data_IF_065327678878
#
_entry.id   IF_065327678878
#
_cell.length_a   1.000
_cell.length_b   1.000
_cell.length_c   1.000
_cell.angle_alpha   90.00
_cell.angle_beta   90.00
_cell.angle_gamma   90.00
#
_symmetry.space_group_name_H-M   'P 1'
#
loop_
_entity.id
_entity.type
_entity.pdbx_description
1 polymer ?
#
# COMPACT_ATOMS: atom_id res chain seq x y z
N UNK A 1 2.05 -26.40 23.02
CA UNK A 1 3.27 -25.17 22.58
C UNK A 1 2.11 -24.37 21.54
N UNK A 2 2.02 -22.91 22.31
CA UNK A 2 1.49 -22.13 21.99
C UNK A 2 1.80 -21.54 20.29
N UNK A 3 1.76 -21.16 19.01
CA UNK A 3 2.16 -20.61 17.85
C UNK A 3 3.39 -19.72 18.43
N UNK A 4 2.51 -18.84 19.25
CA UNK A 4 3.82 -17.83 19.41
C UNK A 4 4.62 -18.29 20.66
N UNK A 5 4.69 -19.35 20.96
CA UNK A 5 6.20 -19.76 21.85
C UNK A 5 7.39 -20.52 20.20
N UNK A 6 6.33 -21.11 19.25
CA UNK A 6 7.12 -21.48 18.59
C UNK A 6 8.27 -20.49 17.02
N UNK A 7 7.08 -19.35 17.18
CA UNK A 7 7.72 -18.07 16.37
C UNK A 7 8.57 -17.35 17.34
N UNK A 8 8.12 -17.38 18.54
CA UNK A 8 9.31 -16.83 19.36
C UNK A 8 11.05 -17.33 19.03
N UNK A 9 10.89 -18.53 19.07
CA UNK A 9 12.37 -19.26 19.07
C UNK A 9 12.76 -19.54 18.22
N UNK A 10 12.06 -19.06 16.77
CA UNK A 10 12.35 -18.89 15.15
C UNK A 10 12.64 -17.47 14.74
N UNK A 11 12.41 -16.65 15.53
CA UNK A 11 12.99 -15.08 15.48
C UNK A 11 14.41 -14.96 16.53
N UNK A 12 14.66 -15.95 17.27
CA UNK A 12 15.36 -15.62 18.21
C UNK A 12 16.70 -16.12 17.17
N UNK A 13 16.49 -16.59 15.99
CA UNK A 13 17.50 -17.48 15.50
C UNK A 13 17.44 -16.66 13.74
N UNK A 14 16.60 -16.12 13.94
CA UNK A 14 16.23 -15.29 12.49
C UNK A 14 17.22 -13.54 12.70
N UNK A 15 17.46 -13.18 11.06
CA UNK A 15 18.06 -12.15 11.33
C UNK A 15 17.12 -10.95 10.81
N UNK A 16 16.90 -9.82 11.70
CA UNK A 16 15.77 -8.71 11.30
C UNK A 16 16.05 -7.99 10.75
N UNK A 17 15.36 -7.70 9.42
CA UNK A 17 16.09 -6.92 8.12
C UNK A 17 15.20 -5.03 8.29
N UNK A 18 13.77 -4.95 9.36
CA UNK A 18 13.49 -3.99 9.18
C UNK A 18 12.27 -3.85 9.48
N UNK A 19 11.58 -2.64 9.67
CA UNK A 19 10.03 -2.46 9.82
C UNK A 19 9.58 -1.95 8.93
N UNK A 20 7.99 -2.62 8.58
CA UNK A 20 7.70 -1.97 6.73
C UNK A 20 6.10 -2.06 7.22
N UNK A 21 5.45 -1.01 6.30
CA UNK A 21 4.04 -1.36 6.57
C UNK A 21 3.64 -2.53 5.68
N UNK A 22 2.50 -3.36 4.94
CA UNK A 22 2.13 -4.08 4.85
C UNK A 22 2.76 -3.55 3.48
N UNK A 23 2.06 -2.76 2.38
CA UNK A 23 2.99 -2.54 1.59
C UNK A 23 4.12 -2.44 0.85
N UNK A 24 4.81 -2.07 2.13
CA UNK A 24 6.17 -1.88 1.47
C UNK A 24 6.54 -2.86 1.70
N UNK A 25 6.15 -4.19 2.51
CA UNK A 25 6.60 -5.57 3.09
C UNK A 25 6.31 -6.25 1.34
N UNK A 26 5.35 -6.24 1.00
CA UNK A 26 4.76 -6.80 0.08
C UNK A 26 5.50 -6.56 -1.33
N UNK A 27 6.14 -5.01 -1.32
CA UNK A 27 7.22 -5.07 -2.20
C UNK A 27 8.31 -5.78 -2.16
N UNK A 28 8.98 -5.46 -1.18
CA UNK A 28 10.16 -5.35 -0.96
C UNK A 28 10.47 -7.14 -0.96
N UNK A 29 9.39 -7.66 -0.23
CA UNK A 29 9.84 -9.27 -0.16
C UNK A 29 9.81 -9.81 -2.11
N UNK A 30 8.79 -8.78 -2.73
CA UNK A 30 8.94 -9.80 -4.42
C UNK A 30 9.97 -9.22 -5.21
N UNK A 31 10.60 -8.02 -4.48
CA UNK A 31 11.79 -7.52 -5.46
C UNK A 31 13.00 -8.25 -5.00
N UNK A 32 13.36 -8.60 -3.29
CA UNK A 32 14.31 -9.16 -3.18
C UNK A 32 13.79 -10.82 -3.50
N UNK A 33 12.87 -11.68 -3.43
CA UNK A 33 12.63 -12.87 -3.86
C UNK A 33 12.88 -13.82 -2.09
N UNK A 34 12.42 -12.52 -1.24
CA UNK A 34 12.48 -12.55 0.03
C UNK A 34 12.05 -14.35 0.62
N UNK A 35 13.02 -15.32 1.19
CA UNK A 35 12.15 -15.94 2.28
C UNK A 35 12.23 -15.58 3.96
N UNK A 36 11.43 -15.18 4.03
CA UNK A 36 11.12 -14.55 5.55
C UNK A 36 9.51 -14.62 6.54
N UNK A 37 9.36 -13.74 7.15
CA UNK A 37 8.23 -13.63 8.18
C UNK A 37 8.33 -12.15 8.72
N UNK A 38 6.97 -11.74 8.16
CA UNK A 38 6.58 -9.86 9.31
C UNK A 38 5.96 -10.54 10.06
N UNK A 39 6.43 -9.63 10.95
CA UNK A 39 4.82 -10.24 12.44
C UNK A 39 4.64 -8.58 12.44
N UNK A 40 3.26 -7.98 12.82
CA UNK A 40 3.00 -7.21 13.77
C UNK A 40 2.62 -7.74 15.55
N UNK A 41 2.84 -7.40 16.25
CA UNK A 41 2.76 -7.74 17.14
C UNK A 41 1.87 -5.89 18.35
N UNK A 42 0.63 -6.10 18.32
CA UNK A 42 0.21 -5.29 19.08
C UNK A 42 -0.54 -5.45 20.57
N UNK A 43 -0.84 -5.13 21.30
CA UNK A 43 -1.33 -5.62 22.95
C UNK A 43 -2.35 -6.42 22.99
N UNK A 44 -3.22 -6.57 21.85
CA UNK A 44 -4.28 -7.53 21.86
C UNK A 44 -4.84 -8.70 21.06
N UNK A 45 -3.41 -8.64 19.86
CA UNK A 45 -3.39 -9.55 18.81
C UNK A 45 -2.04 -9.69 18.40
N UNK A 46 -1.42 -10.54 17.60
CA UNK A 46 0.05 -10.69 16.60
C UNK A 46 -0.94 -11.16 15.44
N UNK A 47 -0.18 -10.61 14.46
CA UNK A 47 -0.08 -11.18 12.98
C UNK A 47 0.88 -11.50 12.37
N UNK A 48 1.09 -12.77 11.63
CA UNK A 48 2.35 -13.19 11.16
C UNK A 48 1.78 -13.07 10.02
N UNK A 49 3.01 -12.83 8.60
CA UNK A 49 2.92 -13.30 7.36
C UNK A 49 4.23 -14.14 7.03
N UNK A 50 3.94 -14.98 5.97
CA UNK A 50 5.49 -15.78 5.68
C UNK A 50 5.21 -15.70 4.78
N UNK A 51 7.03 -15.40 4.31
CA UNK A 51 7.07 -14.98 2.57
C UNK A 51 7.85 -16.44 2.39
N UNK A 52 7.31 -17.03 1.30
CA UNK A 52 8.46 -17.73 0.69
C UNK A 52 8.81 -16.98 -0.80
N UNK A 53 9.82 -17.25 -1.49
CA UNK A 53 10.76 -16.47 -2.82
C UNK A 53 9.86 -15.33 -3.25
N UNK A 54 9.62 -14.43 -2.07
CA UNK A 54 8.80 -12.88 -2.08
C UNK A 54 7.19 -13.17 -2.33
N UNK A 55 6.93 -14.62 -1.98
CA UNK A 55 5.55 -14.15 -1.92
C UNK A 55 4.89 -13.99 -0.80
N UNK A 56 3.74 -13.39 -0.74
CA UNK A 56 2.65 -14.40 1.06
C UNK A 56 2.28 -15.13 0.80
N UNK A 57 2.92 -16.53 1.45
CA UNK A 57 2.58 -18.26 1.15
C UNK A 57 0.94 -18.22 2.62
N UNK A 58 1.98 -17.44 3.52
CA UNK A 58 1.24 -17.55 4.92
C UNK A 58 0.58 -16.85 5.42
N UNK A 59 0.13 -16.68 6.80
CA UNK A 59 -0.76 -15.81 7.32
C UNK A 59 -1.55 -16.61 8.55
N UNK A 60 -1.07 -16.28 9.76
CA UNK A 60 -1.73 -16.33 11.03
C UNK A 60 -2.24 -14.89 11.87
N UNK A 61 -3.28 -14.89 12.23
CA UNK A 61 -3.83 -13.88 12.98
C UNK A 61 -3.73 -14.52 14.78
N UNK A 62 -3.64 -14.09 15.77
CA UNK A 62 -3.88 -14.41 16.78
C UNK A 62 -4.41 -13.50 18.00
N UNK A 63 -5.91 -13.52 18.61
CA UNK A 63 -5.89 -12.98 19.90
C UNK A 63 -6.23 -13.52 20.88
N UNK A 64 -7.08 -12.51 22.03
CA UNK A 64 -7.20 -13.80 23.10
C UNK A 64 -8.38 -14.37 22.78
N UNK A 65 -9.18 -14.71 21.68
CA UNK A 65 -10.61 -15.46 21.49
C UNK A 65 -10.02 -16.54 20.51
N UNK A 66 -8.76 -16.69 19.80
CA UNK A 66 -8.32 -17.70 19.57
C UNK A 66 -7.04 -17.40 18.21
N UNK A 67 -6.43 -18.68 17.37
CA UNK A 67 -6.18 -18.25 16.57
C UNK A 67 -6.97 -18.65 15.05
N UNK A 68 -6.76 -17.61 14.03
CA UNK A 68 -6.90 -18.08 12.28
C UNK A 68 -5.58 -18.04 11.67
N UNK A 69 -6.07 -18.86 10.81
CA UNK A 69 -4.63 -19.32 9.43
C UNK A 69 -5.22 -18.82 8.38
N UNK A 70 -4.30 -18.78 7.61
CA UNK A 70 -4.57 -18.25 5.91
C UNK A 70 -4.98 -17.50 5.66
N UNK A 71 -6.04 -17.32 5.04
CA UNK A 71 -7.11 -16.40 4.20
C UNK A 71 -8.05 -15.85 5.32
N UNK A 72 -8.44 -16.55 6.21
CA UNK A 72 -9.35 -16.35 7.31
C UNK A 72 -8.34 -15.25 8.07
N UNK A 73 -6.57 -15.75 8.83
CA UNK A 73 -5.77 -14.34 8.96
C UNK A 73 -6.09 -13.17 8.32
N UNK A 74 -6.12 -13.14 6.88
CA UNK A 74 -5.99 -12.21 6.09
C UNK A 74 -7.07 -11.22 6.30
N UNK A 75 -7.80 -11.58 6.73
CA UNK A 75 -9.33 -10.64 6.62
C UNK A 75 -9.03 -9.87 7.77
N UNK A 76 -8.21 -10.39 9.02
CA UNK A 76 -8.28 -9.40 10.37
C UNK A 76 -7.15 -8.73 10.10
N UNK A 77 -6.42 -8.61 8.84
CA UNK A 77 -5.47 -7.28 8.67
C UNK A 77 -6.00 -5.79 8.83
N UNK A 78 -5.43 -5.10 9.82
CA UNK A 78 -5.96 -3.13 10.03
C UNK A 78 -5.06 -2.96 8.58
N UNK A 79 -5.77 -1.92 8.64
CA UNK A 79 -5.42 -1.15 7.11
C UNK A 79 -4.09 0.58 8.60
N UNK A 80 -2.78 -0.15 8.08
CA UNK A 80 -1.66 0.80 9.02
C UNK A 80 -0.81 -0.12 9.83
N UNK A 81 -0.94 -1.22 9.80
CA UNK A 81 -0.43 -2.77 10.70
C UNK A 81 1.27 -1.81 10.16
N UNK A 82 2.05 -2.45 10.67
CA UNK A 82 3.80 -2.19 10.70
C UNK A 82 3.97 -3.23 10.83
N UNK A 83 5.39 -3.78 10.36
CA UNK A 83 5.53 -5.47 10.27
C UNK A 83 6.97 -5.13 10.40
N UNK A 84 7.86 -5.88 11.57
CA UNK A 84 9.24 -6.20 11.63
C UNK A 84 9.38 -7.52 11.12
N UNK A 85 10.17 -7.68 9.99
CA UNK A 85 10.75 -8.29 8.88
C UNK A 85 12.01 -9.20 9.59
N UNK A 86 11.89 -10.55 9.48
CA UNK A 86 12.64 -11.50 9.69
C UNK A 86 12.87 -12.77 8.93
N UNK A 87 14.76 -12.13 8.31
CA UNK A 87 15.05 -13.75 7.20
C UNK A 87 14.62 -14.73 7.93
N UNK A 88 13.99 -15.62 7.47
CA UNK A 88 14.23 -16.91 8.08
C UNK A 88 14.58 -18.19 7.15
N UNK A 89 14.87 -19.40 7.96
CA UNK A 89 15.16 -20.33 6.73
C UNK A 89 14.36 -21.02 5.64
N UNK A 90 14.77 -21.36 4.75
CA UNK A 90 13.43 -22.16 3.88
C UNK A 90 12.68 -23.48 4.01
N UNK A 91 13.41 -24.30 4.53
CA UNK A 91 12.65 -25.81 5.10
C UNK A 91 11.44 -24.64 6.63
N UNK A 92 12.23 -23.56 7.26
CA UNK A 92 11.31 -22.84 8.39
C UNK A 92 9.87 -22.99 7.94
N UNK A 93 10.14 -21.63 7.24
CA UNK A 93 8.85 -21.11 5.69
C UNK A 93 7.86 -21.87 5.43
N UNK A 94 8.76 -22.86 4.91
CA UNK A 94 7.80 -23.94 4.00
C UNK A 94 6.94 -24.57 4.94
N UNK A 95 7.49 -25.23 5.80
CA UNK A 95 7.48 -25.63 7.18
C UNK A 95 5.85 -25.25 7.81
N UNK A 96 5.95 -23.60 7.89
CA UNK A 96 4.83 -22.83 8.19
C UNK A 96 3.90 -22.50 7.16
N UNK A 97 4.67 -22.13 5.85
CA UNK A 97 3.08 -22.13 4.84
C UNK A 97 2.08 -23.35 4.90
N UNK A 98 3.18 -24.34 5.23
CA UNK A 98 1.90 -25.97 5.38
C UNK A 98 0.94 -25.72 5.62
N UNK A 99 1.08 -25.01 6.90
CA UNK A 99 -0.24 -24.72 7.96
C UNK A 99 -0.99 -23.66 8.05
N UNK A 100 -1.08 -22.47 7.38
CA UNK A 100 -0.87 -21.40 7.44
C UNK A 100 -1.12 -20.65 5.84
N UNK A 101 -1.56 -21.39 4.84
CA UNK A 101 -1.44 -21.40 3.71
C UNK A 101 -2.70 -20.23 3.23
N UNK A 102 -2.30 -19.37 2.46
CA UNK A 102 -2.89 -18.44 2.16
C UNK A 102 -3.32 -18.44 0.10
N UNK A 103 -4.27 -18.93 0.34
CA UNK A 103 -4.75 -19.34 -1.53
C UNK A 103 -5.06 -17.85 -2.61
N UNK A 104 -6.18 -16.72 -1.38
CA UNK A 104 -6.59 -15.46 -1.69
C UNK A 104 -5.72 -14.25 -1.56
N UNK A 105 -4.26 -14.60 -1.85
CA UNK A 105 -3.43 -13.34 -2.35
C UNK A 105 -4.16 -11.92 -2.34
N UNK A 106 -5.31 -12.15 -3.42
CA UNK A 106 -5.87 -10.39 -3.94
C UNK A 106 -6.40 -10.01 -2.52
N UNK A 107 -6.76 -10.69 -1.53
CA UNK A 107 -7.10 -9.68 0.33
C UNK A 107 -5.73 -8.92 0.44
N UNK A 108 -4.71 -9.57 0.02
CA UNK A 108 -3.43 -8.88 0.47
C UNK A 108 -3.06 -7.48 -0.07
N UNK A 109 -3.66 -8.00 -1.73
CA UNK A 109 -3.64 -6.71 -2.32
C UNK A 109 -4.59 -5.77 -2.50
N UNK A 110 -4.95 -4.86 -1.58
CA UNK A 110 -5.29 -3.64 -1.39
C UNK A 110 -5.31 -2.75 -2.17
N UNK A 111 -5.72 -2.90 -3.46
CA UNK A 111 -5.15 -1.42 -3.96
C UNK A 111 -3.70 -0.72 -3.94
N UNK A 112 -2.97 -1.47 -4.15
CA UNK A 112 -1.53 -0.94 -3.95
C UNK A 112 -0.80 -1.21 -5.01
N UNK A 113 -1.05 -0.60 -6.69
CA UNK A 113 0.24 -1.09 -6.91
C UNK A 113 1.17 -0.12 -7.77
N UNK A 114 2.39 -0.67 -7.08
CA UNK A 114 3.89 -0.08 -6.64
C UNK A 114 4.12 -0.36 -8.14
N UNK A 115 4.87 0.60 -8.68
CA UNK A 115 5.75 0.61 -9.75
C UNK A 115 7.15 0.53 -9.44
N UNK A 116 8.49 -0.23 -10.08
CA UNK A 116 9.72 -0.36 -10.16
C UNK A 116 10.52 0.91 -9.38
N UNK A 117 11.50 0.50 -8.68
CA UNK A 117 12.82 1.49 -8.32
C UNK A 117 13.95 1.75 -9.64
N UNK A 118 13.94 3.35 -9.43
CA UNK A 118 14.80 3.79 -10.18
C UNK A 118 15.90 3.80 -9.57
N UNK A 119 17.02 2.36 -10.00
CA UNK A 119 18.72 3.10 -9.37
C UNK A 119 19.42 4.13 -9.73
N UNK A 120 19.69 4.75 -8.33
CA UNK A 120 20.49 5.96 -8.48
C UNK A 120 20.03 7.26 -7.53
N UNK A 121 19.72 7.08 -6.79
CA UNK A 121 19.22 8.37 -5.19
C UNK A 121 18.83 8.24 -4.11
N UNK A 122 20.05 8.72 -3.39
CA UNK A 122 19.01 8.75 -1.87
C UNK A 122 18.24 10.03 -1.67
N UNK A 123 16.93 9.93 -1.73
CA UNK A 123 15.74 10.31 -0.83
C UNK A 123 15.39 8.82 -0.73
N UNK A 124 14.78 9.04 1.15
CA UNK A 124 14.13 8.24 1.42
C UNK A 124 12.62 8.13 0.48
N UNK A 125 12.02 7.49 -0.04
CA UNK A 125 10.82 7.45 -0.71
C UNK A 125 9.66 7.10 0.40
N UNK A 126 9.14 8.04 0.87
CA UNK A 126 8.29 7.82 2.19
C UNK A 126 6.59 7.91 1.56
N UNK A 127 6.23 6.80 1.43
CA UNK A 127 4.68 6.74 1.33
C UNK A 127 3.81 8.29 1.78
N UNK A 128 3.01 8.48 1.32
CA UNK A 128 2.17 9.50 2.14
C UNK A 128 0.62 9.71 1.08
N UNK A 129 -0.14 10.63 1.86
CA UNK A 129 -1.38 10.57 1.11
C UNK A 129 -1.42 12.20 0.07
N UNK A 130 -1.75 11.88 -1.06
CA UNK A 130 -2.12 13.10 -1.94
C UNK A 130 -3.52 12.92 -1.75
N UNK A 131 -4.04 13.92 -1.24
CA UNK A 131 -5.78 14.38 -1.40
C UNK A 131 -6.01 15.55 -1.82
N UNK A 132 -7.09 15.62 -3.20
CA UNK A 132 -7.15 16.56 -3.95
C UNK A 132 -8.29 16.68 -3.85
N UNK A 133 -9.08 18.48 -4.11
CA UNK A 133 -10.36 18.54 -3.60
C UNK A 133 -10.46 19.53 -5.08
N UNK A 134 -11.43 18.91 -5.92
CA UNK A 134 -11.84 19.01 -7.22
C UNK A 134 -12.99 20.15 -7.07
N UNK A 135 -12.72 21.29 -8.00
CA UNK A 135 -13.96 22.56 -7.70
C UNK A 135 -14.23 22.79 -9.18
N UNK A 136 -15.34 22.77 -9.71
CA UNK A 136 -16.36 23.47 -11.17
C UNK A 136 -16.82 24.90 -10.38
N UNK A 137 -15.64 26.35 -10.79
CA UNK A 137 -15.74 27.23 -10.25
C UNK A 137 -15.74 27.42 -8.62
N UNK A 138 -16.92 28.15 -7.90
CA UNK A 138 -17.14 27.73 -6.78
C UNK A 138 -17.45 26.23 -5.98
N UNK A 139 -18.02 25.97 -6.30
CA UNK A 139 -18.71 23.72 -6.08
C UNK A 139 -17.70 23.41 -6.03
N UNK A 140 -17.49 22.69 -5.20
CA UNK A 140 -16.83 20.78 -5.47
C UNK A 140 -17.58 19.81 -5.85
N UNK A 141 -17.26 19.70 -7.24
CA UNK A 141 -17.11 18.68 -8.44
C UNK A 141 -17.27 17.49 -7.96
N UNK A 142 -18.61 16.23 -7.71
CA UNK A 142 -18.65 15.20 -7.47
C UNK A 142 -18.38 14.41 -8.70
N UNK A 143 -18.69 13.04 -8.48
CA UNK A 143 -18.39 12.09 -9.86
C UNK A 143 -17.22 12.51 -11.24
N UNK A 144 -15.95 13.33 -10.07
CA UNK A 144 -15.17 13.58 -11.35
C UNK A 144 -14.26 12.31 -11.71
N UNK A 145 -13.54 11.72 -12.73
CA UNK A 145 -12.40 11.12 -12.56
C UNK A 145 -11.57 11.91 -12.80
N UNK A 146 -10.59 11.24 -11.60
CA UNK A 146 -8.53 11.83 -11.66
C UNK A 146 -8.23 10.72 -11.70
N UNK A 147 -7.29 10.83 -12.77
CA UNK A 147 -6.22 9.74 -13.08
C UNK A 147 -4.63 10.61 -12.74
N UNK A 148 -3.70 9.81 -11.73
CA UNK A 148 -2.74 10.26 -11.62
C UNK A 148 -2.01 9.46 -12.43
N UNK A 149 -0.82 10.07 -13.13
CA UNK A 149 0.42 9.82 -13.82
C UNK A 149 1.24 10.50 -13.93
N UNK A 150 2.25 9.17 -14.27
CA UNK A 150 4.01 9.69 -14.20
C UNK A 150 4.30 9.47 -15.56
N UNK A 151 4.89 10.39 -16.22
CA UNK A 151 5.23 10.39 -17.83
C UNK A 151 3.71 9.71 -18.46
N UNK A 152 3.78 8.83 -19.27
CA UNK A 152 2.96 8.27 -19.90
C UNK A 152 2.28 6.77 -19.19
N UNK A 153 2.17 6.89 -18.12
CA UNK A 153 1.60 5.44 -17.27
C UNK A 153 1.00 6.28 -16.39
N UNK A 154 -0.58 5.87 -16.15
CA UNK A 154 -1.33 5.95 -15.44
C UNK A 154 -1.22 4.92 -14.28
N UNK A 155 -0.67 5.25 -12.90
CA UNK A 155 -0.21 5.03 -11.80
C UNK A 155 -1.43 4.73 -10.87
N UNK A 156 -2.49 5.57 -10.89
CA UNK A 156 -3.87 5.27 -9.95
C UNK A 156 -5.05 6.05 -10.73
N UNK A 157 -5.90 5.79 -10.82
CA UNK A 157 -7.28 6.46 -10.71
C UNK A 157 -8.45 6.48 -9.59
N UNK A 158 -9.24 7.60 -9.28
CA UNK A 158 -10.57 7.44 -8.46
C UNK A 158 -11.23 8.40 -9.04
N UNK A 159 -12.59 8.40 -8.43
CA UNK A 159 -13.70 9.40 -8.72
C UNK A 159 -13.86 9.83 -7.35
N UNK A 160 -14.23 11.46 -7.89
CA UNK A 160 -14.65 12.42 -6.49
C UNK A 160 -15.36 12.20 -5.57
N UNK A 161 -15.80 12.07 -4.40
CA UNK A 161 -16.88 11.89 -3.85
C UNK A 161 -17.69 13.16 -3.52
N UNK A 162 -19.06 12.93 -2.66
CA UNK A 162 -19.95 14.34 -2.68
C UNK A 162 -19.65 15.51 -2.55
N UNK A 163 -17.88 15.97 -1.70
CA UNK A 163 -17.53 16.79 -1.53
C UNK A 163 -16.08 17.38 -2.33
N UNK A 164 -16.16 16.52 -3.65
CA UNK A 164 -15.43 16.75 -4.49
C UNK A 164 -14.15 16.19 -4.20
N UNK A 165 -13.62 15.31 -3.09
CA UNK A 165 -12.14 14.95 -2.53
C UNK A 165 -12.00 13.81 -3.21
N UNK A 166 -10.61 13.45 -3.30
CA UNK A 166 -10.44 12.38 -3.93
C UNK A 166 -8.80 11.86 -2.97
N UNK A 167 -8.37 10.44 -2.31
CA UNK A 167 -6.81 10.81 -2.08
C UNK A 167 -6.89 9.68 -2.12
N UNK A 168 -4.71 9.97 -2.87
CA UNK A 168 -4.16 9.15 -3.09
C UNK A 168 -3.00 8.46 -2.70
N UNK A 169 -2.73 7.21 -2.00
CA UNK A 169 -1.57 6.89 -1.27
C UNK A 169 -0.54 6.88 -2.45
N UNK A 170 0.30 7.65 -2.52
CA UNK A 170 1.49 7.74 -2.94
C UNK A 170 3.21 8.11 -3.12
N UNK A 171 3.71 7.58 -3.13
CA UNK A 171 5.49 7.76 -2.94
C UNK A 171 5.48 9.27 -2.89
N UNK A 172 6.37 9.95 -2.29
CA UNK A 172 7.07 11.51 -2.33
C UNK A 172 7.20 11.38 -3.86
N UNK A 173 6.99 12.66 -4.32
CA UNK A 173 7.12 12.73 -5.95
C UNK A 173 6.42 13.81 -6.95
N UNK A 174 6.58 13.53 -8.47
CA UNK A 174 6.23 14.54 -8.71
C UNK A 174 4.70 14.08 -9.93
N UNK A 175 4.03 14.53 -10.26
CA UNK A 175 2.60 13.75 -10.27
C UNK A 175 2.35 14.52 -11.68
N UNK A 176 1.45 13.65 -12.83
CA UNK A 176 0.36 14.93 -13.52
C UNK A 176 -0.67 13.75 -13.25
N UNK A 177 -1.90 14.84 -12.69
CA UNK A 177 -2.94 14.71 -12.41
C UNK A 177 -4.06 15.28 -13.40
N UNK A 178 -4.67 14.79 -13.65
CA UNK A 178 -5.54 14.39 -15.26
C UNK A 178 -7.08 14.18 -14.59
N UNK A 179 -7.78 15.07 -14.38
CA UNK A 179 -9.47 15.50 -14.03
C UNK A 179 -10.07 15.18 -15.56
N UNK A 180 -10.88 14.34 -15.40
CA UNK A 180 -12.23 13.91 -16.62
C UNK A 180 -13.61 14.38 -15.81
N UNK A 181 -14.78 14.48 -16.30
CA UNK A 181 -16.18 14.07 -16.42
C UNK A 181 -16.53 13.41 -17.54
N UNK A 182 -17.96 13.38 -17.55
CA UNK A 182 -18.44 12.98 -18.73
C UNK A 182 -18.45 13.45 -20.25
N UNK A 183 -18.05 14.61 -19.91
CA UNK A 183 -18.11 15.42 -21.14
C UNK A 183 -16.35 15.27 -22.02
N UNK A 184 -15.54 14.66 -20.87
CA UNK A 184 -13.96 14.91 -21.23
C UNK A 184 -12.90 14.62 -20.37
N UNK A 185 -11.75 15.07 -20.62
CA UNK A 185 -10.75 15.53 -20.15
C UNK A 185 -10.62 17.15 -19.70
N UNK A 186 -10.78 17.40 -18.33
CA UNK A 186 -10.91 18.86 -17.88
C UNK A 186 -9.89 19.63 -18.03
N UNK A 187 -8.63 19.29 -17.26
CA UNK A 187 -7.49 19.76 -16.73
C UNK A 187 -6.78 18.80 -16.55
N UNK A 188 -5.61 19.51 -16.73
CA UNK A 188 -4.10 18.63 -16.32
C UNK A 188 -3.59 19.51 -15.25
N UNK A 189 -3.24 19.18 -13.82
CA UNK A 189 -2.28 19.79 -13.15
C UNK A 189 -1.03 18.97 -12.74
N UNK A 190 -0.02 19.29 -12.76
CA UNK A 190 1.15 18.88 -11.77
C UNK A 190 1.12 19.32 -10.48
N UNK A 191 1.02 18.27 -9.26
CA UNK A 191 1.55 18.32 -8.22
C UNK A 191 2.72 17.61 -7.51
N UNK A 192 3.08 18.30 -6.82
CA UNK A 192 4.82 18.11 -6.31
C UNK A 192 4.69 17.76 -4.53
N UNK A 193 4.29 16.60 -4.49
CA UNK A 193 4.02 15.53 -3.45
C UNK A 193 5.16 15.38 -1.94
N UNK A 194 5.63 16.15 -1.57
CA UNK A 194 6.80 15.80 -0.46
C UNK A 194 6.48 15.60 0.59
N UNK A 195 5.78 15.99 1.10
CA UNK A 195 5.31 15.43 2.74
C UNK A 195 4.47 14.40 2.93
N UNK A 196 4.14 13.53 3.94
CA UNK A 196 3.35 12.42 4.69
C UNK A 196 2.24 13.00 3.90
N UNK A 197 1.42 13.92 3.92
CA UNK A 197 0.15 14.42 3.49
C UNK A 197 -0.03 15.79 3.22
N UNK A 198 -0.43 15.78 1.82
CA UNK A 198 -0.60 17.32 0.99
C UNK A 198 -1.98 17.18 0.83
N UNK A 199 -2.73 18.19 1.26
CA UNK A 199 -4.10 18.67 0.62
C UNK A 199 -4.11 19.73 -0.44
N UNK A 200 -4.82 19.68 -1.76
CA UNK A 200 -4.60 20.20 -2.71
C UNK A 200 -5.74 20.46 -3.37
N UNK A 201 -6.14 21.88 -3.61
CA UNK A 201 -7.17 22.47 -4.44
C UNK A 201 -7.19 22.28 -6.06
N UNK A 202 -7.48 21.89 -6.43
CA UNK A 202 -7.65 21.65 -7.95
C UNK A 202 -9.07 22.52 -8.50
N UNK A 203 -8.34 23.95 -8.67
CA UNK A 203 -10.03 24.17 -9.90
C UNK A 203 -10.03 23.95 -11.62
N UNK A 204 -11.20 23.71 -11.84
CA UNK A 204 -10.97 23.09 -13.17
C UNK A 204 -11.71 24.61 -14.24
N UNK A 205 -12.02 25.55 -13.61
CA UNK A 205 -12.63 26.56 -14.14
C UNK A 205 -11.79 27.69 -14.93
N UNK A 206 -11.68 27.70 -15.89
CA UNK A 206 -10.81 28.53 -17.01
C UNK A 206 -10.61 27.80 -18.33
N UNK A 207 -11.46 28.32 -19.17
CA UNK A 207 -11.01 28.70 -20.40
C UNK A 207 -9.90 29.83 -20.39
N UNK A 208 -8.65 29.62 -20.88
CA UNK A 208 -8.05 30.34 -21.37
C UNK A 208 -8.15 30.62 -23.02
N UNK A 209 -9.32 31.29 -23.26
CA UNK A 209 -9.75 31.94 -24.56
C UNK A 209 -8.26 32.93 -24.91
N UNK A 210 -7.80 32.65 -25.28
CA UNK A 210 -6.85 33.56 -25.81
C UNK A 210 -7.49 34.35 -27.28
N UNK A 211 -7.85 35.49 -27.20
CA UNK A 211 -7.88 36.24 -28.45
C UNK A 211 -9.56 36.60 -28.47
N UNK A 212 -9.58 38.07 -28.42
CA UNK A 212 -9.92 39.24 -28.60
C UNK A 212 -9.50 40.89 -28.39
#
# INVERSE_FOLDING_TARGET
MAINDLVDEILEQSTHEGCFTLSELLHYSNIHSLTGMGISKDSTHTFFLVFSRGEPDGAVFADEKGTLFGDSAVLHLADGEEFDLYLVAPPIADALVSRCRVFEKSHLKRNGRLDIPTIGAPTRQRVGVLCLTIHDGQAPLAGAHVSVRKGKLVITSDVTDSGGRVCFRLLNGRYMCVVSDRTGERTRCIVEFHEPQVETRVDIGGTEDESR
#
